data_IF_398861457567
#
_entry.id   IF_398861457567
#
_cell.length_a   1.000
_cell.length_b   1.000
_cell.length_c   1.000
_cell.angle_alpha   90.00
_cell.angle_beta   90.00
_cell.angle_gamma   90.00
#
_symmetry.space_group_name_H-M   'P 1'
#
loop_
_entity.id
_entity.type
_entity.pdbx_description
1 polymer ?
#
# COMPACT_ATOMS: atom_id res chain seq x y z
N UNK A 1 5.75 37.48 8.57
CA UNK A 1 4.89 36.50 8.96
C UNK A 1 5.63 35.47 8.89
N UNK A 2 6.15 34.64 9.65
CA UNK A 2 7.07 33.26 9.87
C UNK A 2 5.65 32.07 9.34
N UNK A 3 6.26 31.86 8.29
CA UNK A 3 4.80 30.51 7.66
C UNK A 3 4.80 29.83 8.14
N UNK A 4 3.69 28.97 8.13
CA UNK A 4 3.09 27.78 9.37
C UNK A 4 4.09 26.92 8.72
N UNK A 5 4.38 25.94 9.29
CA UNK A 5 5.41 24.76 9.16
C UNK A 5 4.74 23.42 9.11
N UNK A 6 3.88 23.40 8.02
CA UNK A 6 2.71 22.13 8.23
C UNK A 6 3.65 20.73 7.64
N UNK A 7 3.46 19.48 8.22
CA UNK A 7 3.59 18.88 7.81
C UNK A 7 2.09 17.48 7.75
N UNK A 8 1.87 16.61 6.53
CA UNK A 8 0.65 16.64 6.30
C UNK A 8 1.62 14.86 6.36
N UNK A 9 0.30 13.43 6.38
CA UNK A 9 0.88 12.63 6.93
C UNK A 9 -0.64 11.86 6.38
N UNK A 10 0.03 11.18 5.02
CA UNK A 10 -1.37 10.21 4.74
C UNK A 10 -1.43 8.68 5.00
N UNK A 11 -2.23 8.22 5.46
CA UNK A 11 -2.25 6.76 5.99
C UNK A 11 -3.28 5.77 4.95
N UNK A 12 -2.56 4.69 4.73
CA UNK A 12 -3.22 3.84 3.89
C UNK A 12 -3.29 2.48 4.52
N UNK A 13 -3.98 1.49 4.44
CA UNK A 13 -4.13 -0.29 4.91
C UNK A 13 -4.39 -1.17 3.86
N UNK A 14 -3.74 -2.33 3.73
CA UNK A 14 -3.95 -3.41 3.46
C UNK A 14 -3.60 -4.45 3.64
N UNK A 15 -4.59 -5.45 3.82
CA UNK A 15 -5.12 -6.41 4.34
C UNK A 15 -6.59 -6.66 5.69
N UNK A 16 -7.01 -7.58 5.65
CA UNK A 16 -8.64 -7.96 6.63
C UNK A 16 -8.06 -8.66 7.68
N UNK A 17 -7.77 -8.94 8.56
CA UNK A 17 -7.70 -9.32 9.98
C UNK A 17 -8.99 -10.31 9.99
N UNK A 18 -9.95 -10.13 9.53
CA UNK A 18 -11.28 -11.75 9.77
C UNK A 18 -10.64 -12.29 8.60
N UNK A 19 -10.07 -12.06 7.22
CA UNK A 19 -9.84 -13.23 6.42
C UNK A 19 -8.80 -14.28 6.69
N UNK A 20 -9.42 -15.79 6.49
CA UNK A 20 -8.32 -16.92 6.08
C UNK A 20 -7.05 -16.54 6.16
N UNK A 21 -6.01 -17.22 6.93
CA UNK A 21 -4.80 -16.75 6.09
C UNK A 21 -4.35 -18.34 5.91
N UNK A 22 -3.45 -18.69 5.04
CA UNK A 22 -3.07 -20.22 4.80
C UNK A 22 -1.92 -20.16 5.18
N UNK A 23 -1.53 -20.92 6.01
CA UNK A 23 0.02 -21.04 6.92
C UNK A 23 1.38 -20.92 5.25
N UNK A 24 0.75 -22.06 4.12
CA UNK A 24 2.16 -22.46 3.47
C UNK A 24 1.58 -21.44 1.69
N UNK A 25 1.20 -20.21 2.04
CA UNK A 25 0.65 -19.25 0.56
C UNK A 25 0.98 -17.59 1.21
N UNK A 26 1.22 -16.71 0.67
CA UNK A 26 1.55 -15.05 0.59
C UNK A 26 -0.35 -14.57 0.42
N UNK A 27 -1.45 -15.83 -0.04
CA UNK A 27 -2.67 -14.85 -0.23
C UNK A 27 -3.02 -14.79 1.13
N UNK A 28 -3.48 -13.26 1.35
CA UNK A 28 -3.81 -12.45 2.41
C UNK A 28 -2.94 -12.85 3.96
N UNK A 29 -1.88 -13.45 3.73
CA UNK A 29 -1.28 -13.47 5.14
C UNK A 29 -0.61 -12.41 5.37
N UNK A 30 -0.81 -11.31 4.84
CA UNK A 30 0.22 -9.71 5.19
C UNK A 30 -1.29 -8.97 5.86
N UNK A 31 -0.73 -7.87 6.42
CA UNK A 31 -1.18 -6.99 6.77
C UNK A 31 0.23 -5.52 6.69
N UNK A 32 -0.14 -4.41 6.21
CA UNK A 32 0.58 -3.25 5.74
C UNK A 32 -0.03 -2.30 6.03
N UNK A 33 0.75 -1.49 6.76
CA UNK A 33 0.14 -0.04 6.68
C UNK A 33 1.67 1.02 6.30
N UNK A 34 0.82 1.74 5.24
CA UNK A 34 2.00 2.69 4.98
C UNK A 34 1.76 4.46 5.20
N UNK A 35 2.67 5.18 5.86
CA UNK A 35 2.65 6.49 5.94
C UNK A 35 3.43 7.25 5.00
N UNK A 36 2.67 8.77 4.08
CA UNK A 36 3.05 8.85 3.50
C UNK A 36 3.42 10.58 3.90
N UNK A 37 4.30 11.23 3.59
CA UNK A 37 4.88 12.42 4.27
C UNK A 37 5.16 13.68 3.48
N UNK A 38 4.22 14.54 3.92
CA UNK A 38 4.34 16.16 3.00
C UNK A 38 4.37 17.16 3.60
N UNK A 39 6.28 17.30 3.11
CA UNK A 39 5.73 18.94 3.94
C UNK A 39 5.48 19.99 3.22
N UNK A 40 3.93 20.46 3.56
CA UNK A 40 2.88 21.55 2.88
C UNK A 40 3.69 22.17 2.14
N UNK A 41 4.99 23.02 2.30
CA UNK A 41 6.23 23.80 1.98
C UNK A 41 6.27 23.25 0.38
N UNK A 42 6.25 22.11 -0.01
CA UNK A 42 6.35 21.60 -1.24
C UNK A 42 5.02 21.48 -1.92
N UNK A 43 4.89 22.46 -3.13
CA UNK A 43 3.89 22.12 -4.18
C UNK A 43 4.22 21.19 -5.07
N UNK A 44 2.56 20.08 -4.80
CA UNK A 44 2.71 19.18 -5.56
C UNK A 44 0.85 19.34 -6.51
N UNK A 45 0.57 20.73 -6.87
CA UNK A 45 -0.46 21.29 -7.16
C UNK A 45 -0.06 20.62 -8.96
N UNK A 46 0.41 21.27 -9.53
CA UNK A 46 1.28 20.88 -10.24
C UNK A 46 1.54 19.07 -10.74
N UNK A 47 2.06 18.47 -9.89
CA UNK A 47 1.94 16.54 -9.97
C UNK A 47 0.23 16.88 -10.56
N UNK A 48 -0.19 17.01 -9.32
CA UNK A 48 -1.76 16.42 -9.20
C UNK A 48 -2.37 16.92 -10.41
N UNK A 49 -2.11 18.11 -11.14
CA UNK A 49 -2.80 18.77 -12.12
C UNK A 49 -2.65 18.03 -13.74
N UNK A 50 -1.32 17.19 -13.43
CA UNK A 50 -0.42 16.34 -14.61
C UNK A 50 -1.02 14.87 -14.39
N UNK A 51 -1.28 14.54 -13.85
CA UNK A 51 -2.09 13.27 -13.13
C UNK A 51 -3.15 13.49 -13.63
N UNK A 52 -4.58 14.24 -13.12
CA UNK A 52 -5.65 14.44 -13.37
C UNK A 52 -5.80 14.70 -14.98
N UNK A 53 -5.36 15.56 -15.90
CA UNK A 53 -5.22 15.98 -17.30
C UNK A 53 -4.60 14.38 -17.62
N UNK A 54 -3.92 13.97 -17.53
CA UNK A 54 -2.87 12.50 -18.10
C UNK A 54 -4.23 11.68 -17.76
N UNK A 55 -5.33 11.37 -16.40
CA UNK A 55 -6.39 10.32 -17.03
C UNK A 55 -7.40 10.70 -17.82
N UNK A 56 -7.80 12.09 -17.62
CA UNK A 56 -8.38 12.45 -18.53
C UNK A 56 -8.55 12.18 -20.44
N UNK A 57 -7.34 12.56 -20.33
CA UNK A 57 -6.28 12.59 -21.86
C UNK A 57 -6.49 10.71 -22.20
N UNK A 58 -6.65 9.99 -21.58
CA UNK A 58 -6.63 8.55 -21.90
C UNK A 58 -7.70 8.19 -22.39
N UNK A 59 -8.87 8.68 -22.13
CA UNK A 59 -10.27 8.51 -22.65
C UNK A 59 -10.75 7.37 -21.90
N UNK A 60 -10.57 6.66 -21.03
CA UNK A 60 -10.77 4.79 -20.36
C UNK A 60 -12.05 5.51 -19.87
N UNK A 61 -12.85 4.35 -20.35
CA UNK A 61 -14.01 4.75 -19.55
C UNK A 61 -14.84 4.50 -18.52
N UNK A 62 -15.13 5.23 -17.79
CA UNK A 62 -15.58 5.54 -15.98
C UNK A 62 -14.12 5.95 -15.00
N UNK A 63 -13.39 6.22 -15.84
CA UNK A 63 -11.98 6.96 -15.30
C UNK A 63 -12.46 8.55 -15.43
N UNK A 64 -12.45 9.14 -14.63
CA UNK A 64 -12.99 10.89 -14.60
C UNK A 64 -11.54 11.40 -14.55
N UNK A 65 -11.30 12.72 -14.41
CA UNK A 65 -10.29 13.69 -14.47
C UNK A 65 -9.71 13.74 -12.77
N UNK A 66 -10.58 13.40 -12.03
CA UNK A 66 -10.07 13.11 -10.61
C UNK A 66 -10.12 11.94 -9.99
N UNK A 67 -10.23 10.81 -10.97
CA UNK A 67 -10.26 9.56 -10.23
C UNK A 67 -9.52 8.81 -9.31
N UNK A 68 -9.19 8.52 -8.27
CA UNK A 68 -8.92 7.97 -7.27
C UNK A 68 -8.18 6.49 -7.56
N UNK A 69 -7.39 6.35 -7.67
CA UNK A 69 -5.90 4.80 -8.37
C UNK A 69 -5.99 4.08 -7.17
N UNK A 70 -6.64 2.75 -7.36
CA UNK A 70 -6.01 1.84 -6.34
C UNK A 70 -5.72 0.70 -7.04
N UNK A 71 -4.70 0.96 -6.29
CA UNK A 71 -3.23 0.14 -7.20
C UNK A 71 -3.27 -1.53 -7.27
N UNK A 72 -3.89 -2.05 -5.77
CA UNK A 72 -3.99 -3.23 -5.94
C UNK A 72 -5.38 -4.11 -6.45
N UNK A 73 -6.58 -2.75 -6.96
CA UNK A 73 -8.21 -3.10 -7.70
C UNK A 73 -7.29 -2.82 -8.81
N UNK A 74 -6.47 -2.32 -9.34
CA UNK A 74 -6.59 -2.00 -10.47
C UNK A 74 -5.38 -3.28 -11.06
N UNK A 75 -4.88 -4.29 -10.41
CA UNK A 75 -3.78 -5.18 -10.56
C UNK A 75 -4.95 -6.42 -10.73
N UNK A 76 -5.74 -6.40 -9.49
CA UNK A 76 -6.65 -7.60 -9.60
C UNK A 76 -8.30 -7.55 -10.28
N UNK A 77 -8.40 -6.02 -10.78
CA UNK A 77 -9.39 -6.02 -11.82
C UNK A 77 -10.65 -5.95 -10.91
N UNK A 78 -10.59 -5.54 -9.78
CA UNK A 78 -11.97 -5.11 -8.87
C UNK A 78 -12.38 -4.07 -9.05
N UNK A 79 -13.29 -3.72 -8.27
CA UNK A 79 -14.11 -2.44 -8.56
C UNK A 79 -13.54 -1.46 -8.14
N UNK A 80 -13.25 -0.57 -9.02
CA UNK A 80 -14.23 -0.16 -10.79
C UNK A 80 -13.82 -0.79 -11.83
N UNK A 81 -12.63 -1.16 -11.91
CA UNK A 81 -12.01 -1.42 -12.79
C UNK A 81 -11.90 -2.87 -13.84
N UNK A 82 -13.12 -3.65 -12.97
CA UNK A 82 -13.59 -4.59 -14.13
C UNK A 82 -14.19 -4.60 -15.42
N UNK A 83 -14.56 -3.25 -15.96
CA UNK A 83 -14.69 -3.46 -17.37
C UNK A 83 -13.57 -3.32 -18.48
N UNK A 84 -12.33 -2.65 -17.67
CA UNK A 84 -11.00 -2.18 -18.54
C UNK A 84 -10.42 -3.34 -18.61
N UNK A 85 -9.64 -2.96 -20.12
CA UNK A 85 -8.75 -4.21 -20.50
C UNK A 85 -7.80 -4.24 -19.67
N UNK A 86 -6.78 -5.67 -19.91
CA UNK A 86 -5.61 -5.54 -18.91
C UNK A 86 -4.32 -4.32 -19.35
N UNK A 87 -4.72 -3.95 -20.48
CA UNK A 87 -4.30 -3.25 -21.11
C UNK A 87 -4.38 -1.51 -20.27
N UNK A 88 -5.26 -1.25 -20.22
CA UNK A 88 -5.73 0.07 -19.66
C UNK A 88 -5.64 0.30 -18.40
N UNK A 89 -5.43 -1.15 -17.62
CA UNK A 89 -5.47 -1.36 -16.37
C UNK A 89 -3.90 -1.00 -15.54
N UNK A 90 -3.44 -1.35 -17.00
CA UNK A 90 -1.26 -1.34 -16.76
C UNK A 90 -1.01 0.20 -16.86
N UNK A 91 -1.45 0.95 -18.08
CA UNK A 91 -1.81 2.25 -18.45
C UNK A 91 -1.93 2.84 -16.66
N UNK A 92 -3.37 2.84 -16.22
CA UNK A 92 -3.57 3.41 -14.92
C UNK A 92 -2.52 3.51 -13.97
N UNK A 93 -2.35 2.13 -13.35
CA UNK A 93 -0.92 1.65 -12.69
C UNK A 93 0.17 2.41 -12.62
N UNK A 94 0.72 2.32 -14.29
CA UNK A 94 1.60 2.96 -14.41
C UNK A 94 1.60 4.81 -14.05
N UNK A 95 0.67 5.13 -14.76
CA UNK A 95 0.67 6.60 -14.07
C UNK A 95 0.44 6.84 -12.39
N UNK A 96 0.09 5.81 -11.83
CA UNK A 96 0.15 6.00 -10.80
C UNK A 96 1.60 5.66 -9.92
N UNK A 97 2.44 5.18 -10.45
CA UNK A 97 4.16 4.60 -10.30
C UNK A 97 4.52 5.86 -10.54
N UNK A 98 4.44 6.98 -12.00
CA UNK A 98 4.91 8.28 -12.33
C UNK A 98 4.45 9.06 -11.68
N UNK A 99 3.74 9.67 -11.10
CA UNK A 99 2.87 10.17 -10.15
C UNK A 99 4.02 10.10 -8.55
N UNK A 100 3.92 8.84 -8.13
CA UNK A 100 4.62 8.98 -6.82
C UNK A 100 6.34 9.28 -6.96
N UNK A 101 6.85 8.32 -8.04
CA UNK A 101 8.16 8.83 -8.13
C UNK A 101 8.05 10.56 -8.41
N UNK A 102 7.27 11.38 -9.26
CA UNK A 102 7.66 12.88 -9.65
C UNK A 102 7.49 13.11 -8.00
N UNK A 103 6.24 12.68 -6.79
CA UNK A 103 6.44 13.15 -5.85
C UNK A 103 7.63 12.87 -4.63
N UNK A 104 8.22 12.03 -4.81
CA UNK A 104 9.14 11.56 -4.29
C UNK A 104 10.64 12.42 -4.77
N UNK A 105 10.57 13.22 -5.65
CA UNK A 105 11.91 13.95 -6.62
C UNK A 105 11.16 15.53 -5.73
N UNK A 106 10.26 15.94 -5.25
CA UNK A 106 10.06 17.31 -4.70
C UNK A 106 10.32 17.13 -3.10
N UNK A 107 10.41 15.64 -2.64
CA UNK A 107 10.73 15.37 -0.69
C UNK A 107 9.43 14.54 -0.19
N UNK A 108 8.28 14.16 -1.13
CA UNK A 108 7.52 14.10 -0.55
C UNK A 108 8.14 12.17 -0.23
N UNK A 109 7.77 11.48 1.29
CA UNK A 109 8.67 10.62 1.49
C UNK A 109 7.42 9.13 2.11
N UNK A 110 7.86 8.50 2.53
CA UNK A 110 7.19 7.29 2.95
C UNK A 110 7.81 6.50 4.27
N UNK A 111 7.00 5.92 4.39
CA UNK A 111 7.41 4.86 5.27
C UNK A 111 6.76 3.57 5.62
N UNK A 112 6.61 2.17 5.54
CA UNK A 112 5.88 1.21 5.45
C UNK A 112 5.75 0.33 6.60
N UNK A 113 5.13 -0.42 7.75
CA UNK A 113 4.50 -1.32 8.39
C UNK A 113 4.35 -2.78 7.50
N UNK A 114 4.92 -3.72 7.45
CA UNK A 114 4.61 -4.81 6.95
C UNK A 114 4.53 -5.91 7.68
N UNK A 115 3.43 -6.89 8.72
CA UNK A 115 3.45 -7.94 9.72
C UNK A 115 2.82 -9.38 8.63
N UNK A 116 3.74 -10.02 8.64
CA UNK A 116 3.03 -11.27 8.38
C UNK A 116 1.66 -11.85 9.44
N UNK A 117 0.76 -11.92 9.30
CA UNK A 117 -0.31 -12.45 10.25
C UNK A 117 -0.51 -13.85 10.42
N UNK A 118 0.29 -14.61 9.68
CA UNK A 118 0.42 -15.88 9.89
C UNK A 118 1.56 -16.43 11.16
N UNK A 119 1.96 -15.26 11.83
CA UNK A 119 2.75 -15.59 13.01
C UNK A 119 1.81 -15.47 14.29
N UNK A 120 0.78 -15.11 14.18
CA UNK A 120 -0.49 -14.34 14.67
C UNK A 120 -1.27 -15.52 14.91
N UNK A 121 -1.36 -16.83 14.02
CA UNK A 121 -2.87 -17.45 13.93
C UNK A 121 -2.34 -18.47 14.45
N UNK A 122 -3.24 -19.69 14.79
CA UNK A 122 -3.22 -20.35 14.98
C UNK A 122 -3.86 -21.66 13.56
N UNK A 123 -3.56 -23.02 13.51
CA UNK A 123 -3.90 -23.97 13.34
C UNK A 123 -5.82 -23.80 13.00
N UNK A 124 -6.25 -24.25 12.03
CA UNK A 124 -7.42 -24.51 11.79
C UNK A 124 -7.68 -25.86 11.58
N UNK A 125 -8.07 -26.36 13.18
CA UNK A 125 -8.24 -27.66 13.13
C UNK A 125 -9.42 -28.81 12.18
N UNK A 126 -10.51 -27.38 11.62
CA UNK A 126 -11.53 -27.64 10.44
C UNK A 126 -10.90 -27.84 9.05
N UNK A 127 -10.17 -27.69 8.65
CA UNK A 127 -9.52 -27.06 7.21
C UNK A 127 -7.93 -26.81 7.03
N UNK A 128 -7.85 -28.44 7.06
CA UNK A 128 -6.11 -28.72 6.97
C UNK A 128 -5.32 -27.25 6.14
N UNK A 129 -4.15 -26.89 6.27
CA UNK A 129 -2.95 -25.59 5.93
C UNK A 129 -3.99 -24.58 6.05
N UNK A 130 -5.23 -23.87 6.58
CA UNK A 130 -5.73 -22.78 6.97
C UNK A 130 -5.08 -22.17 8.47
N UNK A 131 -5.06 -21.17 8.78
CA UNK A 131 -5.23 -20.76 9.95
C UNK A 131 -5.78 -19.51 10.43
N UNK A 132 -6.60 -19.38 11.35
CA UNK A 132 -6.96 -18.33 12.28
C UNK A 132 -6.42 -17.46 12.81
N UNK A 133 -6.73 -15.81 13.27
CA UNK A 133 -6.42 -15.51 14.30
C UNK A 133 -7.27 -15.43 14.91
N UNK A 134 -6.76 -16.00 16.82
CA UNK A 134 -7.59 -15.81 17.61
C UNK A 134 -7.59 -14.36 17.83
N UNK A 135 -8.54 -14.08 19.12
CA UNK A 135 -8.42 -12.94 19.71
C UNK A 135 -7.22 -12.57 20.80
N UNK A 136 -6.32 -13.64 21.00
CA UNK A 136 -5.20 -13.28 21.89
C UNK A 136 -3.86 -12.96 20.62
N UNK A 137 -4.08 -13.51 19.15
CA UNK A 137 -2.90 -13.02 17.94
C UNK A 137 -2.74 -11.89 18.03
N UNK A 138 -4.69 -11.69 17.34
CA UNK A 138 -5.14 -10.11 16.80
C UNK A 138 -4.30 -9.53 18.26
N UNK A 139 -4.60 -9.43 19.47
CA UNK A 139 -4.40 -8.36 20.22
C UNK A 139 -2.69 -7.50 20.10
N UNK A 140 -1.90 -9.12 19.98
CA UNK A 140 0.02 -9.15 19.72
C UNK A 140 -0.08 -8.35 18.48
N UNK A 141 -0.89 -9.00 17.64
CA UNK A 141 -0.57 -8.24 16.09
C UNK A 141 -1.20 -6.66 16.03
N UNK A 142 -2.45 -6.08 16.96
CA UNK A 142 -1.93 -5.10 17.28
C UNK A 142 -1.33 -4.17 17.78
N UNK A 143 -0.80 -5.10 19.05
CA UNK A 143 0.41 -4.35 19.88
C UNK A 143 1.99 -4.17 19.53
N UNK A 144 2.08 -4.96 18.17
CA UNK A 144 3.17 -4.80 17.16
C UNK A 144 2.60 -3.83 16.40
N UNK A 145 2.13 -3.47 15.79
CA UNK A 145 1.74 -2.26 14.56
C UNK A 145 1.66 -0.83 15.50
N UNK A 146 1.48 -1.07 16.73
CA UNK A 146 1.43 0.04 17.52
C UNK A 146 2.70 0.24 18.05
N UNK A 147 3.51 -0.73 18.40
CA UNK A 147 4.98 -0.50 18.67
C UNK A 147 5.79 0.23 17.68
N UNK A 148 5.37 0.07 16.51
CA UNK A 148 6.13 0.10 15.40
C UNK A 148 5.96 1.30 15.16
N UNK A 149 4.37 2.28 15.37
CA UNK A 149 3.95 3.34 15.02
C UNK A 149 4.71 4.74 16.15
N UNK A 150 5.25 4.04 17.36
CA UNK A 150 5.08 4.65 18.67
C UNK A 150 7.01 4.74 18.59
N UNK A 151 7.61 3.89 18.35
CA UNK A 151 8.86 3.46 17.75
C UNK A 151 9.24 4.98 16.83
N UNK A 152 8.54 4.61 15.83
CA UNK A 152 8.83 5.66 14.38
C UNK A 152 8.45 7.24 14.69
N UNK A 153 7.78 7.67 15.81
CA UNK A 153 7.12 8.57 16.24
C UNK A 153 8.47 9.52 17.21
N UNK A 154 8.58 8.55 17.71
CA UNK A 154 9.62 8.52 19.02
C UNK A 154 11.27 8.75 18.38
N UNK A 155 11.26 7.87 17.81
CA UNK A 155 12.76 7.93 16.84
C UNK A 155 12.82 9.28 16.17
N UNK A 156 11.80 10.00 15.32
CA UNK A 156 11.92 11.17 14.30
C UNK A 156 10.98 12.29 15.27
N UNK A 157 11.00 12.23 16.19
CA UNK A 157 10.50 13.75 17.30
C UNK A 157 11.04 14.99 16.73
N UNK A 158 12.34 14.69 16.85
CA UNK A 158 13.16 15.75 16.93
C UNK A 158 13.10 16.49 15.35
N UNK A 159 12.61 15.82 14.25
CA UNK A 159 12.24 16.05 13.26
C UNK A 159 10.67 16.48 12.85
N UNK A 160 9.96 15.59 13.65
CA UNK A 160 8.35 16.07 14.00
C UNK A 160 8.30 17.54 14.19
N UNK A 161 9.01 17.62 15.41
CA UNK A 161 8.99 18.91 15.98
C UNK A 161 9.43 20.42 15.74
N UNK A 162 9.53 20.35 14.31
CA UNK A 162 10.72 21.21 13.41
C UNK A 162 9.10 21.77 12.80
N UNK A 163 7.98 20.96 12.60
CA UNK A 163 6.60 21.54 12.27
C UNK A 163 5.76 21.68 13.41
N UNK A 164 4.79 23.23 13.02
CA UNK A 164 4.75 23.82 13.78
C UNK A 164 3.28 22.86 13.94
N UNK A 165 2.91 22.37 12.96
CA UNK A 165 0.87 22.11 12.79
C UNK A 165 1.23 20.38 11.97
N UNK A 166 0.83 19.34 12.52
CA UNK A 166 0.84 18.13 11.92
C UNK A 166 -0.79 17.58 11.92
N UNK A 167 -0.70 17.29 10.69
CA UNK A 167 -1.85 16.74 10.19
C UNK A 167 -2.09 15.17 9.43
N UNK A 168 -3.31 14.51 10.19
CA UNK A 168 -2.91 13.65 10.37
C UNK A 168 -4.43 13.04 9.19
N UNK A 169 -4.17 12.32 7.83
CA UNK A 169 -5.17 11.78 7.28
C UNK A 169 -5.29 10.28 6.89
N UNK A 170 -6.65 9.94 7.89
CA UNK A 170 -7.01 8.16 7.65
C UNK A 170 -8.46 8.26 6.90
N UNK A 171 -8.74 7.67 5.88
CA UNK A 171 -9.76 6.87 5.45
C UNK A 171 -10.91 6.31 6.30
N UNK A 172 -9.99 5.70 7.41
CA UNK A 172 -11.16 4.70 8.31
C UNK A 172 -11.12 3.79 7.65
N UNK A 173 -10.67 3.50 7.09
CA UNK A 173 -11.34 1.73 6.15
C UNK A 173 -11.09 0.24 7.45
N UNK A 174 -9.99 0.65 8.38
CA UNK A 174 -10.58 -0.39 9.47
C UNK A 174 -10.45 0.52 10.71
N UNK A 175 -11.63 1.07 11.60
CA UNK A 175 -11.72 1.26 12.71
C UNK A 175 -11.12 1.45 13.85
N UNK A 176 -10.29 0.01 13.91
CA UNK A 176 -9.65 -0.53 15.39
C UNK A 176 -8.38 0.05 14.63
N UNK A 177 -7.62 0.22 13.39
CA UNK A 177 -6.56 1.00 12.63
C UNK A 177 -6.97 2.47 12.99
N UNK A 178 -7.57 3.41 13.02
CA UNK A 178 -7.92 4.41 13.41
C UNK A 178 -7.64 4.93 14.69
N UNK A 179 -8.36 3.99 14.98
CA UNK A 179 -8.15 4.58 16.90
C UNK A 179 -6.74 4.03 17.67
N UNK A 180 -6.07 3.02 16.93
CA UNK A 180 -4.69 2.99 17.37
C UNK A 180 -3.35 3.96 16.41
N UNK A 181 -3.98 4.74 15.81
CA UNK A 181 -3.38 5.96 14.72
C UNK A 181 -3.63 7.03 15.78
N UNK A 182 -4.77 7.37 15.97
CA UNK A 182 -5.06 8.25 17.04
C UNK A 182 -4.66 8.34 18.69
N UNK A 183 -4.41 7.50 19.04
CA UNK A 183 -3.87 7.22 20.33
C UNK A 183 -2.43 7.10 20.28
N UNK A 184 -1.85 6.19 19.12
CA UNK A 184 -0.29 6.50 19.01
C UNK A 184 0.25 8.33 19.11
N UNK A 185 -0.44 8.56 18.13
CA UNK A 185 0.15 10.34 17.86
C UNK A 185 -0.31 11.14 18.93
N UNK A 186 -1.55 11.07 19.60
CA UNK A 186 -2.07 11.58 21.12
C UNK A 186 -0.78 11.41 21.99
N UNK A 187 -0.24 10.30 21.78
CA UNK A 187 0.77 9.82 22.94
C UNK A 187 2.18 10.25 22.72
N UNK A 188 2.74 10.28 21.48
CA UNK A 188 4.01 10.59 21.55
C UNK A 188 4.12 12.10 20.28
N UNK A 189 3.22 12.49 20.07
CA UNK A 189 3.46 13.55 19.27
C UNK A 189 3.15 15.13 19.82
N UNK A 190 4.29 15.55 20.28
CA UNK A 190 4.58 16.82 21.28
C UNK A 190 4.17 18.61 20.89
N UNK A 191 3.55 18.39 19.47
CA UNK A 191 3.67 19.99 18.61
C UNK A 191 2.56 20.62 18.93
N UNK A 192 3.01 21.91 18.60
CA UNK A 192 1.66 22.67 19.30
C UNK A 192 0.06 22.47 18.86
N UNK A 193 -0.17 21.62 17.28
CA UNK A 193 -1.01 21.30 17.09
C UNK A 193 -0.97 20.17 16.06
N UNK A 194 -2.12 19.18 16.63
CA UNK A 194 -2.43 17.85 15.92
C UNK A 194 -3.66 17.96 15.71
N UNK A 195 -3.89 17.60 14.40
CA UNK A 195 -4.98 17.81 13.57
C UNK A 195 -5.33 16.35 13.15
N UNK A 196 -6.22 15.53 13.30
CA UNK A 196 -7.39 14.57 12.77
C UNK A 196 -7.99 15.13 11.59
N UNK A 197 -8.21 14.51 10.86
CA UNK A 197 -8.86 15.19 9.41
C UNK A 197 -10.03 14.24 9.34
N UNK A 198 -10.96 14.66 8.90
CA UNK A 198 -12.36 14.39 9.45
C UNK A 198 -12.89 14.04 7.48
N UNK A 199 -13.36 12.64 7.73
CA UNK A 199 -14.47 12.52 6.07
C UNK A 199 -13.33 12.71 4.98
N UNK A 200 -12.22 11.96 5.24
CA UNK A 200 -11.06 12.29 4.05
C UNK A 200 -11.64 11.53 2.94
N UNK A 201 -11.31 11.92 1.96
CA UNK A 201 -12.03 10.70 0.61
C UNK A 201 -10.41 11.30 -0.10
N UNK A 202 -9.95 9.74 -0.53
CA UNK A 202 -9.09 9.36 -1.75
C UNK A 202 -9.07 10.24 -3.21
N UNK A 203 -10.51 10.67 -3.41
CA UNK A 203 -10.83 11.22 -4.49
C UNK A 203 -10.21 12.81 -3.84
N UNK A 204 -9.95 13.25 -2.78
CA UNK A 204 -9.97 14.98 -2.57
C UNK A 204 -8.59 14.81 -1.84
N UNK A 205 -7.62 13.87 -2.25
CA UNK A 205 -6.22 13.79 -1.46
C UNK A 205 -5.75 13.14 -2.25
N UNK A 206 -4.86 13.09 -3.34
CA UNK A 206 -4.18 12.54 -4.30
C UNK A 206 -2.70 11.92 -3.50
N UNK A 207 -2.25 12.31 -2.51
CA UNK A 207 -1.12 11.16 -1.95
C UNK A 207 -1.66 10.04 -0.83
N UNK A 208 -3.13 9.97 -1.05
CA UNK A 208 -3.48 8.55 -0.40
C UNK A 208 -3.21 7.28 -1.75
N UNK A 209 -3.02 7.65 -2.94
CA UNK A 209 -3.22 7.24 -4.32
C UNK A 209 -1.10 6.46 -4.27
N UNK A 210 -0.44 7.38 -3.35
CA UNK A 210 0.82 6.59 -2.96
C UNK A 210 0.85 5.94 -1.86
N UNK A 211 -0.04 5.91 -1.02
CA UNK A 211 0.08 5.58 0.34
C UNK A 211 -0.44 4.01 -0.17
N UNK A 212 -1.70 3.94 -0.73
CA UNK A 212 -1.94 2.58 -1.44
C UNK A 212 -0.97 1.48 -2.35
N UNK A 213 -0.04 2.40 -3.37
CA UNK A 213 0.87 1.85 -4.15
C UNK A 213 2.18 1.17 -3.47
N UNK A 214 1.98 1.82 -1.74
CA UNK A 214 3.36 1.52 -1.00
C UNK A 214 3.24 0.37 -0.51
N UNK A 215 1.40 0.09 -0.06
CA UNK A 215 0.96 -0.70 0.44
C UNK A 215 0.89 -1.99 -0.57
N UNK A 216 0.13 -2.05 -1.55
CA UNK A 216 0.80 -2.68 -2.54
C UNK A 216 2.09 -3.26 -3.26
N UNK A 217 3.17 -2.36 -3.41
CA UNK A 217 4.44 -2.60 -3.57
C UNK A 217 5.06 -3.58 -2.71
N UNK A 218 4.83 -3.29 -1.23
CA UNK A 218 5.35 -4.25 -0.12
C UNK A 218 4.49 -5.46 0.01
N UNK A 219 3.57 -5.85 -0.42
CA UNK A 219 2.92 -6.86 -0.83
C UNK A 219 3.39 -7.96 -1.75
N UNK A 220 3.61 -7.07 -3.21
CA UNK A 220 4.70 -7.61 -4.36
C UNK A 220 5.86 -8.47 -3.66
N UNK A 221 6.72 -7.41 -3.04
CA UNK A 221 7.80 -7.75 -2.56
C UNK A 221 7.66 -8.91 -1.84
N UNK A 222 6.68 -9.27 -0.49
CA UNK A 222 7.11 -10.32 0.37
C UNK A 222 6.61 -11.74 -0.57
N UNK A 223 5.52 -11.75 -1.34
CA UNK A 223 5.10 -12.63 -2.95
C UNK A 223 6.35 -12.97 -3.43
N UNK A 224 7.44 -12.08 -4.01
CA UNK A 224 8.85 -12.46 -4.44
C UNK A 224 9.65 -13.24 -3.58
N UNK A 225 9.76 -12.87 -2.58
CA UNK A 225 10.54 -13.44 -1.57
C UNK A 225 10.45 -15.15 -1.49
N UNK A 226 9.47 -15.29 -1.61
CA UNK A 226 8.95 -16.85 -1.16
C UNK A 226 8.39 -17.73 -2.97
N UNK A 227 8.46 -16.70 -4.01
CA UNK A 227 8.16 -17.28 -4.89
C UNK A 227 6.45 -17.24 -4.96
N UNK A 228 5.71 -16.64 -4.13
CA UNK A 228 4.24 -17.27 -4.05
C UNK A 228 3.36 -15.89 -4.94
N UNK A 229 3.33 -15.64 -5.91
CA UNK A 229 2.67 -14.57 -6.85
C UNK A 229 1.52 -14.98 -6.96
N UNK A 230 -0.04 -14.51 -7.15
CA UNK A 230 -1.34 -15.16 -7.59
C UNK A 230 -0.89 -14.79 -9.44
N UNK A 231 -1.98 -15.75 -9.62
CA UNK A 231 -2.19 -15.71 -11.13
C UNK A 231 -2.41 -14.77 -11.88
N UNK A 232 -3.38 -13.90 -11.41
CA UNK A 232 -3.63 -12.04 -10.82
C UNK A 232 -2.35 -11.23 -11.19
N UNK A 233 -1.72 -11.44 -10.53
CA UNK A 233 -0.17 -11.22 -10.36
C UNK A 233 1.00 -10.95 -11.10
N UNK A 234 0.58 -12.50 -11.83
CA UNK A 234 1.30 -13.01 -12.85
C UNK A 234 0.89 -12.44 -14.56
N UNK A 235 -0.06 -12.50 -14.54
CA UNK A 235 -0.96 -11.57 -15.31
C UNK A 235 -0.99 -10.54 -15.69
N UNK A 236 -0.51 -9.83 -14.12
CA UNK A 236 -0.64 -8.22 -14.32
C UNK A 236 0.83 -8.06 -14.52
N UNK A 237 1.46 -8.64 -14.57
CA UNK A 237 2.78 -7.85 -14.68
C UNK A 237 4.01 -8.37 -16.15
N UNK A 238 3.54 -9.69 -16.02
CA UNK A 238 4.26 -10.86 -17.43
C UNK A 238 2.97 -10.36 -18.61
N UNK A 239 3.18 -9.98 -19.41
CA UNK A 239 2.75 -9.57 -21.19
C UNK A 239 2.76 -10.91 -21.49
N UNK A 240 4.21 -12.08 -21.04
CA UNK A 240 4.23 -13.48 -21.77
C UNK A 240 3.19 -14.58 -20.99
N UNK A 241 2.76 -13.86 -19.70
CA UNK A 241 1.98 -15.32 -19.03
C UNK A 241 0.66 -15.36 -19.97
N UNK A 242 0.75 -17.05 -20.10
CA UNK A 242 -0.51 -17.42 -20.63
C UNK A 242 -1.86 -18.23 -20.14
N UNK A 243 -2.42 -18.11 -19.89
CA UNK A 243 -3.32 -19.25 -19.10
C UNK A 243 -3.52 -20.53 -19.77
N UNK A 244 -2.67 -21.34 -19.83
CA UNK A 244 -2.68 -22.51 -19.77
C UNK A 244 -4.60 -23.12 -19.66
N UNK A 245 -5.17 -22.95 -20.85
CA UNK A 245 -6.82 -23.90 -20.37
C UNK A 245 -6.70 -24.92 -19.89
N UNK A 246 -7.53 -25.38 -18.96
CA UNK A 246 -7.38 -27.02 -18.92
C UNK A 246 -8.11 -27.71 -20.29
N UNK A 247 -7.15 -28.45 -20.57
CA UNK A 247 -7.42 -29.27 -21.92
C UNK A 247 -7.81 -30.57 -21.09
N UNK A 248 -8.96 -31.56 -21.25
CA UNK A 248 -9.28 -32.50 -21.31
C UNK A 248 -7.95 -33.56 -19.70
N UNK A 249 -8.69 -34.25 -18.86
CA UNK A 249 -8.01 -35.39 -18.15
C UNK A 249 -7.30 -36.34 -18.81
N UNK A 250 -6.23 -36.05 -18.57
CA UNK A 250 -5.48 -37.76 -18.74
C UNK A 250 -4.47 -38.01 -17.34
N UNK A 251 -5.06 -38.89 -16.36
CA UNK A 251 -4.26 -38.83 -15.20
C UNK A 251 -2.70 -39.07 -15.22
N UNK A 252 -2.08 -38.30 -14.62
CA UNK A 252 -0.51 -38.86 -14.17
C UNK A 252 -0.57 -38.25 -12.65
N UNK A 253 -0.28 -39.68 -12.10
CA UNK A 253 0.34 -39.33 -10.75
C UNK A 253 1.92 -38.95 -10.55
N UNK A 254 2.03 -37.44 -9.87
CA UNK A 254 3.42 -37.65 -9.69
C UNK A 254 2.92 -35.65 -9.42
N UNK A 255 3.07 -35.37 -7.48
CA UNK A 255 3.04 -34.15 -6.66
C UNK A 255 4.40 -33.67 -7.30
N UNK A 256 4.31 -32.83 -8.40
CA UNK A 256 5.38 -31.88 -8.74
C UNK A 256 4.76 -30.62 -8.96
N UNK A 257 4.67 -29.79 -8.03
CA UNK A 257 4.60 -28.59 -8.29
C UNK A 257 4.93 -27.58 -9.26
N UNK A 258 4.78 -27.58 -10.73
CA UNK A 258 5.24 -26.92 -11.80
C UNK A 258 5.56 -26.02 -11.15
N UNK A 259 7.27 -25.37 -11.39
CA UNK A 259 7.31 -23.78 -11.36
C UNK A 259 6.83 -23.30 -11.76
N UNK A 260 6.18 -21.90 -12.02
CA UNK A 260 6.19 -21.02 -12.48
C UNK A 260 7.04 -19.84 -12.94
N UNK A 261 7.41 -20.03 -14.00
CA UNK A 261 9.10 -18.91 -14.33
C UNK A 261 8.18 -17.40 -13.72
N UNK A 262 8.82 -17.12 -13.03
CA UNK A 262 8.81 -15.37 -11.77
C UNK A 262 9.99 -14.66 -12.93
N UNK A 263 10.87 -14.89 -13.49
CA UNK A 263 11.83 -13.97 -14.18
C UNK A 263 11.09 -12.68 -14.33
N UNK A 264 10.32 -12.72 -15.22
CA UNK A 264 9.66 -11.42 -15.72
C UNK A 264 9.01 -11.04 -14.45
N UNK A 265 8.46 -11.29 -13.77
CA UNK A 265 7.64 -10.57 -12.46
C UNK A 265 9.03 -10.16 -11.57
N UNK A 266 9.59 -10.80 -11.38
CA UNK A 266 10.60 -10.20 -10.44
C UNK A 266 11.45 -8.66 -11.20
N UNK A 267 11.72 -9.27 -12.04
CA UNK A 267 12.12 -7.77 -12.68
C UNK A 267 11.53 -6.38 -12.99
N UNK A 268 10.31 -6.64 -12.79
CA UNK A 268 9.09 -5.62 -12.93
C UNK A 268 9.33 -5.03 -11.13
N UNK A 269 9.17 -6.00 -10.36
CA UNK A 269 9.93 -5.99 -9.14
C UNK A 269 10.88 -4.79 -8.64
N UNK A 270 12.46 -5.35 -9.20
CA UNK A 270 13.52 -4.31 -9.20
C UNK A 270 12.96 -3.37 -9.83
N UNK A 271 12.05 -3.07 -11.34
CA UNK A 271 12.11 -1.90 -11.86
C UNK A 271 11.15 -0.79 -10.32
N UNK A 272 9.94 -1.33 -10.09
CA UNK A 272 9.60 -0.63 -8.66
C UNK A 272 10.25 -0.54 -7.44
N UNK A 273 11.17 -1.22 -6.89
CA UNK A 273 12.08 -0.64 -5.80
C UNK A 273 13.07 0.18 -6.48
N UNK A 274 13.72 0.45 -7.40
CA UNK A 274 14.57 1.64 -7.80
C UNK A 274 13.83 2.85 -8.34
N UNK A 275 12.09 2.81 -8.39
CA UNK A 275 11.80 3.98 -8.40
C UNK A 275 11.14 4.64 -7.30
N UNK A 276 10.88 3.60 -6.32
CA UNK A 276 10.50 4.08 -4.98
C UNK A 276 11.54 4.12 -4.17
N UNK A 277 13.19 3.99 -4.44
CA UNK A 277 14.02 4.31 -3.45
C UNK A 277 13.96 5.49 -2.75
N UNK A 278 14.00 6.75 -3.76
CA UNK A 278 14.09 7.88 -3.02
C UNK A 278 12.51 8.43 -1.99
N UNK A 279 11.03 7.14 -2.49
CA UNK A 279 10.26 7.42 -1.36
C UNK A 279 10.34 6.91 -0.69
N UNK A 280 11.20 6.05 -0.16
CA UNK A 280 11.29 5.14 1.22
C UNK A 280 12.71 4.99 2.02
N UNK A 281 13.30 5.91 1.27
CA UNK A 281 15.00 6.47 2.07
C UNK A 281 14.73 7.16 3.32
N UNK A 282 14.22 8.31 3.42
CA UNK A 282 14.30 9.51 4.34
C UNK A 282 12.70 9.52 4.98
N UNK A 283 12.56 9.06 6.13
CA UNK A 283 11.04 8.72 6.50
C UNK A 283 10.65 10.11 6.54
N UNK A 284 11.28 11.82 6.77
CA UNK A 284 10.50 12.52 7.12
C UNK A 284 11.18 13.68 6.13
N UNK A 285 10.26 14.73 5.59
CA UNK A 285 11.06 15.58 5.07
C UNK A 285 11.18 16.43 5.67
N UNK A 286 12.35 17.33 5.63
CA UNK A 286 13.20 18.44 6.05
C UNK A 286 11.99 19.63 5.80
N UNK A 287 11.61 20.06 6.98
CA UNK A 287 11.14 21.61 7.84
C UNK A 287 11.88 22.53 7.01
N UNK A 288 12.07 23.76 6.26
CA UNK A 288 12.02 24.57 5.82
C UNK A 288 11.37 25.85 5.92
#
# INVERSE_FOLDING_TARGET
MTKNRELSIFIDESGELSAPCQLNSCKDAFYVVSLVFHNQHADISGLVDQLNYGLENMKIPCISRNHALHSYNLIRGERPYQPLSLQERRKLFNKTVDFANACAKVGISGRICIIDRRQYCDPNPARNGECQMPESGRKTMEDAIRDWLDDFICNNRDSLRTFDTIKVYYDNGQKWLGDLIHESFNRNVVEDELVFKEKVSPSQYKLFQVADLLCTYSLLREKRAVSDYTKTDMRFFDASFRNRRRGGDTKRDGTTKQSCDTTAMDKQIDILARRFRNLTENPIPRAY
#
